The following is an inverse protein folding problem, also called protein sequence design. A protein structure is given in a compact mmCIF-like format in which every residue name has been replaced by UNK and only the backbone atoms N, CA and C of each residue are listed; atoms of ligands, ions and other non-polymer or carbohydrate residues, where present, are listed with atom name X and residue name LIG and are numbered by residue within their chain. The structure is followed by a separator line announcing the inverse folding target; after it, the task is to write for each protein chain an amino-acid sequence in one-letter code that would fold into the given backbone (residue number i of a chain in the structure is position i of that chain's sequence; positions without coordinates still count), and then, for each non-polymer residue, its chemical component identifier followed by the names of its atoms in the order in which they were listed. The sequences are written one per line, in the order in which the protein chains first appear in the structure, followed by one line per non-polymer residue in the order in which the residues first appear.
data_IF_637677884526
#
_entry.id   IF_637677884526
#
_cell.length_a   1.000
_cell.length_b   1.000
_cell.length_c   1.000
_cell.angle_alpha   90.00
_cell.angle_beta   90.00
_cell.angle_gamma   90.00
#
_symmetry.space_group_name_H-M   'P 1'
#
loop_
_entity.id
_entity.type
_entity.pdbx_description
1 polymer ?
#
# COMPACT_ATOMS: atom_id res chain seq x y z
N UNK A 1 -32.49 -3.72 9.62
CA UNK A 1 -31.50 -4.45 8.94
C UNK A 1 -30.77 -4.51 10.15
N UNK A 2 -29.59 -6.27 9.54
CA UNK A 2 -29.25 -6.13 10.85
C UNK A 2 -27.65 -5.32 10.70
N UNK A 3 -27.10 -4.78 11.63
CA UNK A 3 -26.11 -4.46 12.15
C UNK A 3 -25.01 -5.22 11.87
N UNK A 4 -23.78 -4.45 10.48
CA UNK A 4 -22.68 -5.03 9.92
C UNK A 4 -21.44 -4.91 11.30
N UNK A 5 -21.62 -4.43 12.33
CA UNK A 5 -20.81 -4.53 13.65
C UNK A 5 -20.99 -5.70 14.21
N UNK A 6 -22.32 -5.80 14.92
CA UNK A 6 -22.97 -7.30 15.27
C UNK A 6 -22.33 -8.54 14.25
N UNK A 7 -22.68 -8.13 12.62
CA UNK A 7 -21.94 -9.69 12.39
C UNK A 7 -20.56 -9.75 12.24
N UNK A 8 -19.70 -8.54 12.61
CA UNK A 8 -18.14 -8.66 12.01
C UNK A 8 -17.90 -9.47 13.89
N UNK A 9 -18.89 -9.23 15.04
CA UNK A 9 -18.06 -10.22 15.79
C UNK A 9 -19.27 -11.43 16.53
N UNK A 10 -20.17 -11.40 15.63
CA UNK A 10 -20.85 -12.78 16.16
C UNK A 10 -19.87 -14.23 16.04
N UNK A 11 -18.53 -14.30 16.12
CA UNK A 11 -17.86 -15.34 16.12
C UNK A 11 -18.22 -16.31 14.58
N UNK A 12 -19.42 -16.32 14.00
CA UNK A 12 -19.66 -17.04 12.86
C UNK A 12 -18.80 -16.87 11.50
N UNK A 13 -18.74 -17.74 10.72
CA UNK A 13 -18.20 -17.09 9.22
C UNK A 13 -19.07 -16.80 8.11
N UNK A 14 -18.48 -15.55 7.77
CA UNK A 14 -19.07 -14.69 6.84
C UNK A 14 -18.50 -14.32 5.84
N UNK A 15 -19.23 -14.92 4.18
CA UNK A 15 -18.72 -14.86 2.91
C UNK A 15 -18.64 -13.55 2.50
N UNK A 16 -17.71 -13.18 1.80
CA UNK A 16 -17.30 -11.85 1.14
C UNK A 16 -17.40 -12.47 -0.15
N UNK A 17 -17.98 -11.57 -1.62
CA UNK A 17 -18.08 -11.61 -2.76
C UNK A 17 -16.78 -12.23 -3.45
N UNK A 18 -16.56 -12.39 -4.53
CA UNK A 18 -15.64 -12.17 -5.64
C UNK A 18 -14.85 -11.27 -6.36
N UNK A 19 -14.27 -11.54 -7.51
CA UNK A 19 -13.46 -10.23 -8.21
C UNK A 19 -15.02 -9.61 -9.12
N UNK A 20 -15.36 -8.52 -8.83
CA UNK A 20 -16.00 -8.08 -9.33
C UNK A 20 -15.18 -7.42 -11.16
N UNK A 21 -14.19 -6.93 -11.60
CA UNK A 21 -13.48 -6.38 -12.54
C UNK A 21 -12.86 -7.94 -13.41
N UNK A 22 -12.98 -9.17 -12.63
CA UNK A 22 -12.92 -10.34 -13.74
C UNK A 22 -14.02 -10.88 -14.17
N UNK A 23 -15.37 -11.32 -13.78
CA UNK A 23 -16.53 -11.28 -14.25
C UNK A 23 -16.72 -10.39 -15.29
N UNK A 24 -16.57 -9.03 -15.11
CA UNK A 24 -16.95 -7.46 -15.95
C UNK A 24 -15.81 -7.89 -17.21
N UNK A 25 -15.00 -8.59 -17.09
CA UNK A 25 -13.79 -8.79 -17.79
C UNK A 25 -14.42 -10.11 -19.10
N UNK A 26 -14.70 -11.12 -17.86
CA UNK A 26 -15.13 -12.28 -19.00
C UNK A 26 -16.84 -11.53 -19.79
N UNK A 27 -17.22 -10.61 -19.25
CA UNK A 27 -18.76 -10.40 -20.09
C UNK A 27 -18.47 -9.32 -21.16
N UNK A 28 -17.17 -8.97 -21.90
CA UNK A 28 -16.92 -8.64 -22.90
C UNK A 28 -16.49 -6.79 -22.34
N UNK A 29 -16.47 -6.48 -21.10
CA UNK A 29 -15.79 -5.06 -20.53
C UNK A 29 -14.33 -5.27 -20.35
N UNK A 30 -13.49 -4.47 -21.58
CA UNK A 30 -11.95 -4.55 -21.49
C UNK A 30 -11.19 -3.55 -20.45
N UNK A 31 -9.94 -3.84 -20.20
CA UNK A 31 -9.52 -3.16 -19.06
C UNK A 31 -9.49 -1.41 -19.62
N UNK A 32 -9.37 -1.01 -20.10
CA UNK A 32 -8.93 0.16 -21.03
C UNK A 32 -10.27 1.25 -21.12
N UNK A 33 -11.24 0.27 -20.17
CA UNK A 33 -12.66 1.70 -19.54
C UNK A 33 -12.26 1.39 -17.83
N UNK A 34 -12.88 2.29 -17.35
CA UNK A 34 -13.74 2.98 -16.39
C UNK A 34 -14.33 1.55 -15.59
N UNK A 35 -14.13 0.62 -14.68
CA UNK A 35 -15.13 -0.13 -14.19
C UNK A 35 -16.02 0.42 -13.17
N UNK A 36 -15.35 1.89 -12.73
CA UNK A 36 -16.33 2.35 -11.37
C UNK A 36 -17.38 3.35 -12.26
N UNK A 37 -16.96 3.58 -13.67
CA UNK A 37 -18.40 4.22 -14.42
C UNK A 37 -19.30 3.56 -14.89
N UNK A 38 -19.29 1.95 -14.58
CA UNK A 38 -20.39 1.36 -15.15
C UNK A 38 -21.09 1.16 -14.35
N UNK A 39 -21.24 1.53 -13.13
CA UNK A 39 -22.27 1.73 -12.24
C UNK A 39 -23.24 3.06 -12.59
N UNK A 40 -23.10 3.99 -13.67
CA UNK A 40 -23.88 4.50 -14.39
C UNK A 40 -24.15 4.56 -15.50
N UNK A 41 -22.67 4.43 -16.61
CA UNK A 41 -23.02 3.59 -18.10
C UNK A 41 -23.72 2.30 -18.31
N UNK A 42 -23.54 1.64 -17.33
CA UNK A 42 -24.34 0.13 -17.57
C UNK A 42 -24.52 -0.22 -16.31
N UNK A 43 -25.64 -0.26 -15.91
CA UNK A 43 -26.25 -0.46 -14.38
C UNK A 43 -26.81 -2.00 -13.98
N UNK A 44 -27.18 -2.49 -15.17
CA UNK A 44 -27.72 -3.59 -15.56
C UNK A 44 -26.85 -4.46 -15.08
N UNK A 45 -25.53 -4.50 -16.06
CA UNK A 45 -24.56 -5.23 -16.36
C UNK A 45 -23.72 -5.50 -14.47
N UNK A 46 -23.60 -4.40 -13.56
CA UNK A 46 -22.99 -4.71 -12.31
C UNK A 46 -23.74 -4.80 -10.91
N UNK A 47 -25.43 -5.00 -11.35
CA UNK A 47 -26.97 -5.32 -10.61
C UNK A 47 -26.39 -6.87 -10.77
N UNK A 48 -26.54 -7.52 -12.29
CA UNK A 48 -26.15 -8.88 -12.48
C UNK A 48 -24.98 -9.40 -11.63
N UNK A 49 -23.91 -9.00 -11.54
CA UNK A 49 -22.60 -9.07 -11.05
C UNK A 49 -23.00 -9.60 -9.76
N UNK A 50 -23.45 -8.48 -8.75
CA UNK A 50 -23.75 -8.33 -7.55
C UNK A 50 -25.35 -9.37 -7.29
N UNK A 51 -26.23 -9.60 -8.15
CA UNK A 51 -27.32 -10.57 -7.84
C UNK A 51 -26.51 -12.25 -8.08
N UNK A 52 -25.25 -12.28 -8.95
CA UNK A 52 -24.87 -13.90 -9.14
C UNK A 52 -24.05 -13.87 -7.26
N UNK A 53 -23.12 -12.95 -7.32
CA UNK A 53 -22.58 -13.37 -5.92
C UNK A 53 -23.13 -13.55 -4.84
N UNK A 54 -24.47 -12.99 -4.60
CA UNK A 54 -25.76 -13.27 -3.53
C UNK A 54 -26.33 -14.48 -3.61
N UNK A 55 -26.81 -14.84 -4.85
CA UNK A 55 -27.26 -16.21 -4.81
C UNK A 55 -26.05 -17.47 -4.99
N UNK A 56 -24.66 -16.89 -5.20
CA UNK A 56 -23.70 -17.96 -5.09
C UNK A 56 -23.33 -18.43 -3.37
N UNK A 57 -24.16 -17.07 -2.60
CA UNK A 57 -23.93 -17.47 -1.09
C UNK A 57 -23.02 -16.29 -0.14
N UNK A 58 -22.57 -15.22 -1.07
CA UNK A 58 -21.35 -14.09 -0.05
C UNK A 58 -23.24 -13.54 0.29
N UNK A 59 -22.37 -12.95 1.55
CA UNK A 59 -23.08 -12.33 2.61
C UNK A 59 -22.79 -10.80 3.03
N UNK A 60 -21.88 -10.70 2.21
CA UNK A 60 -21.22 -8.95 2.38
C UNK A 60 -20.65 -9.31 1.28
N UNK A 61 -21.36 -7.74 0.38
CA UNK A 61 -20.80 -7.42 -0.66
C UNK A 61 -20.18 -6.37 -1.29
N UNK A 62 -19.35 -5.97 -1.96
CA UNK A 62 -18.47 -5.23 -2.16
C UNK A 62 -19.08 -4.29 -3.10
N UNK A 63 -18.83 -2.96 -3.24
CA UNK A 63 -19.05 -2.05 -4.18
C UNK A 63 -18.60 -2.07 -5.26
N UNK A 64 -19.25 -1.59 -6.59
CA UNK A 64 -17.88 -1.71 -7.90
C UNK A 64 -17.60 -0.40 -7.60
N UNK A 65 -16.31 0.27 -6.29
CA UNK A 65 -15.72 1.62 -6.49
C UNK A 65 -14.65 1.20 -6.32
N UNK A 66 -13.45 0.07 -6.19
CA UNK A 66 -12.16 -0.04 -6.04
C UNK A 66 -11.35 1.36 -6.00
N UNK A 67 -11.61 1.89 -7.39
CA UNK A 67 -10.78 2.78 -7.79
C UNK A 67 -11.86 4.37 -8.46
N UNK A 68 -12.73 4.21 -7.43
CA UNK A 68 -13.80 5.17 -7.75
C UNK A 68 -13.75 6.25 -6.69
N UNK A 69 -12.21 6.66 -6.50
CA UNK A 69 -11.66 7.97 -6.06
C UNK A 69 -11.38 9.35 -7.00
N UNK A 70 -10.99 10.24 -6.77
CA UNK A 70 -10.75 11.41 -7.85
C UNK A 70 -9.50 11.30 -8.42
N UNK A 71 -8.04 10.55 -7.84
CA UNK A 71 -7.49 10.47 -8.65
C UNK A 71 -7.39 9.52 -9.46
N UNK A 72 -7.95 8.20 -9.43
CA UNK A 72 -8.14 7.35 -10.31
C UNK A 72 -9.16 7.33 -11.58
N UNK A 73 -9.70 8.54 -10.76
CA UNK A 73 -11.25 8.64 -11.95
C UNK A 73 -10.93 10.09 -13.01
N UNK A 74 -9.43 10.82 -12.56
CA UNK A 74 -9.24 11.54 -13.74
C UNK A 74 -8.50 11.32 -14.79
N UNK A 75 -7.67 10.07 -14.90
CA UNK A 75 -7.30 9.23 -15.94
C UNK A 75 -8.48 9.08 -16.71
N UNK A 76 -9.50 9.14 -16.44
CA UNK A 76 -10.48 9.15 -17.64
C UNK A 76 -11.78 10.25 -17.43
N UNK A 77 -10.70 11.54 -16.91
CA UNK A 77 -11.62 12.71 -16.75
C UNK A 77 -12.73 12.88 -16.10
N UNK A 78 -13.07 11.90 -15.08
CA UNK A 78 -14.41 11.72 -14.35
C UNK A 78 -14.21 12.03 -12.97
N UNK A 79 -13.32 12.82 -12.51
CA UNK A 79 -13.37 13.01 -10.99
C UNK A 79 -14.28 14.38 -10.65
N UNK A 80 -14.97 14.61 -11.36
CA UNK A 80 -15.65 15.34 -10.96
C UNK A 80 -17.01 14.74 -10.43
N UNK A 81 -17.24 13.50 -11.02
CA UNK A 81 -18.22 12.81 -11.07
C UNK A 81 -17.82 11.47 -10.27
N UNK A 82 -16.94 11.76 -9.22
CA UNK A 82 -16.45 10.86 -8.19
C UNK A 82 -17.94 10.29 -7.25
N UNK A 83 -18.77 11.80 -6.28
CA UNK A 83 -19.54 11.35 -5.32
C UNK A 83 -20.81 10.53 -6.48
N UNK A 84 -21.03 10.76 -7.31
CA UNK A 84 -22.14 10.45 -8.10
C UNK A 84 -22.11 8.68 -8.49
N UNK A 85 -20.84 8.57 -9.07
CA UNK A 85 -20.50 6.95 -8.96
C UNK A 85 -20.82 6.65 -8.06
N UNK A 86 -20.16 6.52 -7.07
CA UNK A 86 -20.13 5.60 -5.77
C UNK A 86 -21.42 5.63 -5.09
N UNK A 87 -22.09 7.20 -4.88
CA UNK A 87 -23.64 6.93 -5.05
C UNK A 87 -24.13 5.88 -5.58
N UNK A 88 -24.27 5.79 -7.04
CA UNK A 88 -24.59 4.71 -7.96
C UNK A 88 -24.36 3.51 -7.43
N UNK A 89 -23.35 2.83 -7.05
CA UNK A 89 -22.67 1.76 -6.73
C UNK A 89 -23.26 1.21 -5.71
N UNK A 90 -23.56 2.03 -4.60
CA UNK A 90 -24.16 1.58 -3.51
C UNK A 90 -25.64 0.96 -3.80
N UNK A 91 -26.14 1.86 -4.80
CA UNK A 91 -27.70 1.50 -5.11
C UNK A 91 -27.96 0.19 -5.85
N UNK A 92 -26.91 -0.02 -7.04
CA UNK A 92 -26.35 -1.66 -7.91
C UNK A 92 -26.52 -2.70 -7.28
N UNK A 93 -25.54 -2.45 -6.15
CA UNK A 93 -25.32 -3.77 -5.06
C UNK A 93 -26.63 -4.04 -4.12
N UNK A 94 -27.51 -3.08 -3.92
CA UNK A 94 -28.63 -3.01 -3.61
C UNK A 94 -29.46 -3.72 -4.22
N UNK A 95 -29.94 -3.24 -5.69
CA UNK A 95 -30.80 -3.88 -6.71
C UNK A 95 -30.49 -5.31 -6.96
N UNK A 96 -28.72 -5.35 -7.08
CA UNK A 96 -28.85 -7.12 -7.66
C UNK A 96 -29.02 -7.94 -6.40
N UNK A 97 -28.84 -7.64 -4.71
CA UNK A 97 -29.49 -8.52 -3.84
C UNK A 97 -30.78 -8.40 -3.96
N UNK A 98 -31.69 -7.24 -4.40
CA UNK A 98 -33.11 -7.51 -4.06
C UNK A 98 -33.83 -8.52 -5.34
N UNK A 99 -32.95 -8.93 -6.64
CA UNK A 99 -33.25 -9.08 -7.18
C UNK A 99 -32.55 -10.93 -7.61
N UNK A 100 -32.00 -10.96 -6.50
CA UNK A 100 -31.43 -12.19 -6.23
C UNK A 100 -32.09 -13.73 -5.80
N UNK A 101 -32.16 -14.59 -6.02
CA UNK A 101 -32.96 -16.15 -5.97
C UNK A 101 -31.94 -16.85 -4.73
N UNK A 102 -32.51 -15.98 -3.30
CA UNK A 102 -31.77 -16.88 -2.28
C UNK A 102 -31.85 -18.04 -1.73
N UNK A 103 -31.06 -18.43 -1.12
CA UNK A 103 -31.41 -20.31 -0.64
C UNK A 103 -32.04 -19.75 0.77
N UNK A 104 -32.87 -20.98 0.97
CA UNK A 104 -33.77 -20.66 1.93
C UNK A 104 -33.70 -20.52 3.37
N UNK A 105 -34.29 -19.24 4.80
CA UNK A 105 -33.61 -19.05 5.69
C UNK A 105 -33.06 -17.76 5.40
N UNK A 106 -32.35 -17.16 4.35
CA UNK A 106 -32.15 -16.45 3.84
C UNK A 106 -32.50 -15.07 3.16
N UNK A 107 -32.64 -13.85 4.17
CA UNK A 107 -33.14 -12.74 3.77
C UNK A 107 -31.89 -11.65 2.62
N UNK A 108 -32.43 -11.21 1.84
CA UNK A 108 -32.08 -9.50 1.46
C UNK A 108 -31.59 -8.54 2.35
N UNK A 109 -32.57 -8.75 3.42
CA UNK A 109 -32.37 -7.69 4.22
C UNK A 109 -31.13 -8.04 5.35
N UNK A 110 -30.52 -9.06 5.34
CA UNK A 110 -29.70 -9.91 6.16
C UNK A 110 -28.38 -9.51 5.63
N UNK A 111 -28.25 -9.43 4.04
CA UNK A 111 -27.02 -9.10 3.37
C UNK A 111 -26.74 -7.57 3.22
N UNK A 112 -25.12 -7.37 3.53
CA UNK A 112 -24.50 -6.44 3.41
C UNK A 112 -23.79 -5.90 2.56
N UNK A 113 -23.90 -4.51 2.31
CA UNK A 113 -23.08 -4.17 1.56
C UNK A 113 -21.91 -2.83 1.70
N UNK A 114 -20.53 -3.25 1.13
CA UNK A 114 -19.64 -2.59 1.66
C UNK A 114 -18.66 -1.45 0.90
N UNK A 115 -18.80 -0.30 1.25
CA UNK A 115 -18.05 0.29 0.59
C UNK A 115 -16.46 0.00 -0.03
N UNK A 116 -16.13 -0.36 -1.30
CA UNK A 116 -14.92 -0.75 -1.11
C UNK A 116 -13.66 0.59 -1.69
N UNK A 117 -13.26 0.83 -1.18
CA UNK A 117 -11.88 1.61 -1.20
C UNK A 117 -10.60 1.21 -1.24
N UNK A 118 -10.28 1.24 -2.52
CA UNK A 118 -8.70 1.19 -3.14
C UNK A 118 -7.96 1.89 -2.93
N UNK A 119 -6.43 1.75 -3.10
CA UNK A 119 -5.40 2.88 -2.85
C UNK A 119 -5.71 3.70 -4.50
N UNK A 120 -5.00 4.86 -3.91
CA UNK A 120 -5.28 6.41 -4.72
C UNK A 120 -3.76 5.88 -6.13
N UNK A 121 -3.30 5.05 -6.30
CA UNK A 121 -2.05 4.56 -7.23
C UNK A 121 -1.15 5.58 -7.33
N UNK A 122 -0.91 6.30 -6.23
CA UNK A 122 -0.02 7.36 -6.35
C UNK A 122 0.61 7.15 -4.78
N UNK A 123 2.05 8.11 -5.28
CA UNK A 123 2.89 7.80 -3.45
C UNK A 123 2.48 9.09 -2.87
N UNK A 124 2.25 8.27 -1.83
CA UNK A 124 2.22 9.54 -0.49
C UNK A 124 3.55 9.65 0.38
N UNK A 125 3.33 11.24 1.04
CA UNK A 125 4.45 11.15 2.12
C UNK A 125 4.85 9.99 2.71
N UNK A 126 6.12 9.71 3.69
CA UNK A 126 7.19 10.46 2.78
C UNK A 126 7.68 10.27 1.61
N UNK A 127 7.32 8.74 0.65
CA UNK A 127 7.51 8.24 -0.69
C UNK A 127 7.06 9.11 -1.85
N UNK A 128 6.47 10.31 -1.62
CA UNK A 128 5.83 10.72 -2.85
C UNK A 128 5.39 12.27 -2.61
N UNK A 129 4.71 13.19 -3.27
CA UNK A 129 5.09 14.63 -3.26
C UNK A 129 3.64 15.06 -2.69
N UNK A 130 2.74 13.65 -2.44
CA UNK A 130 1.23 13.87 -2.16
C UNK A 130 1.42 13.77 -0.70
N UNK A 131 0.45 15.24 0.36
CA UNK A 131 0.51 14.88 1.62
C UNK A 131 -0.61 14.28 1.74
N UNK A 132 -0.13 13.78 3.33
CA UNK A 132 -1.09 12.55 3.86
C UNK A 132 -2.87 13.06 4.17
N UNK A 133 -2.82 14.63 4.56
CA UNK A 133 -3.89 15.32 4.75
C UNK A 133 -4.90 15.76 3.35
N UNK A 134 -3.96 15.84 1.82
CA UNK A 134 -4.43 15.57 0.90
C UNK A 134 -4.97 14.33 0.07
N UNK A 135 -4.48 13.04 0.58
CA UNK A 135 -4.71 11.81 0.25
C UNK A 135 -5.49 11.57 1.21
N UNK A 136 -6.27 11.77 2.47
CA UNK A 136 -7.41 12.08 3.07
C UNK A 136 -8.35 12.72 2.41
N UNK A 137 -8.31 13.46 1.79
CA UNK A 137 -9.28 14.70 1.18
C UNK A 137 -9.79 13.87 0.13
N UNK A 138 -8.79 13.41 -0.84
CA UNK A 138 -9.31 12.15 -1.52
C UNK A 138 -10.28 11.01 -1.51
N UNK A 139 -10.03 10.39 -0.39
CA UNK A 139 -10.72 9.38 -0.05
C UNK A 139 -12.29 9.75 0.60
N UNK A 140 -11.79 10.93 1.34
CA UNK A 140 -13.29 11.66 2.14
C UNK A 140 -14.40 11.94 0.76
N UNK A 141 -13.94 12.35 -0.37
CA UNK A 141 -14.83 12.31 -1.34
C UNK A 141 -15.34 11.02 -2.23
N UNK A 142 -14.49 10.17 -1.95
CA UNK A 142 -15.49 8.89 -2.03
C UNK A 142 -16.37 8.16 -1.40
N UNK A 143 -15.70 8.68 0.09
CA UNK A 143 -16.99 8.06 1.32
C UNK A 143 -18.17 8.97 1.18
N UNK A 144 -17.98 10.16 0.80
CA UNK A 144 -18.94 11.01 0.99
C UNK A 144 -20.27 10.36 0.16
N UNK A 145 -19.88 9.92 -1.52
CA UNK A 145 -20.81 9.34 -2.61
C UNK A 145 -21.29 8.14 -1.71
N UNK A 146 -20.29 6.95 -0.92
CA UNK A 146 -20.62 5.40 -0.60
C UNK A 146 -21.61 5.71 0.39
N UNK A 147 -21.28 6.87 1.52
CA UNK A 147 -22.51 7.21 2.72
C UNK A 147 -23.76 7.72 1.90
N UNK A 148 -23.69 8.33 0.82
CA UNK A 148 -25.03 8.94 0.38
C UNK A 148 -25.89 8.03 -0.21
N UNK A 149 -25.03 6.69 -0.75
CA UNK A 149 -25.58 5.53 -1.30
C UNK A 149 -26.20 4.62 -0.60
N UNK A 150 -25.93 5.06 1.21
CA UNK A 150 -25.75 4.19 2.20
C UNK A 150 -25.73 2.79 2.20
N UNK A 151 -24.07 2.16 2.14
CA UNK A 151 -23.44 1.16 2.57
C UNK A 151 -24.13 1.27 3.84
N UNK A 152 -23.81 -0.04 4.20
CA UNK A 152 -23.69 -0.63 6.03
C UNK A 152 -22.32 -0.54 6.29
N UNK A 153 -21.19 -0.26 5.71
CA UNK A 153 -20.28 -0.06 6.14
C UNK A 153 -18.54 -0.04 5.27
N UNK A 154 -17.66 -0.30 5.47
CA UNK A 154 -16.11 0.08 4.62
C UNK A 154 -15.50 -1.25 3.96
N UNK A 155 -14.77 -1.42 3.27
CA UNK A 155 -13.91 -2.30 3.02
C UNK A 155 -12.86 -1.45 2.13
N UNK A 156 -11.35 -1.13 3.16
CA UNK A 156 -10.47 -1.00 2.69
C UNK A 156 -9.58 -2.00 1.95
N UNK A 157 -9.41 -2.51 0.64
CA UNK A 157 -8.81 -3.19 0.09
C UNK A 157 -7.89 -2.86 -0.91
N UNK A 158 -6.43 -3.66 -0.73
CA UNK A 158 -5.74 -3.59 -1.55
C UNK A 158 -4.60 -2.80 -1.39
N UNK A 159 -4.55 -2.20 0.14
CA UNK A 159 -3.46 -1.29 0.56
C UNK A 159 -1.97 -1.76 -0.01
N UNK A 160 -1.17 -1.24 -0.03
CA UNK A 160 0.46 -1.52 0.46
C UNK A 160 1.05 -0.98 1.19
N UNK A 161 0.53 0.03 1.32
CA UNK A 161 1.23 1.56 2.16
C UNK A 161 0.31 1.23 3.28
N UNK A 162 0.80 1.04 4.84
CA UNK A 162 -0.27 1.33 5.62
C UNK A 162 -0.66 3.03 5.76
N UNK A 163 0.37 3.71 5.92
CA UNK A 163 -0.01 4.84 5.80
C UNK A 163 -1.30 5.20 4.98
N UNK A 164 -1.21 5.25 4.07
CA UNK A 164 -2.01 5.31 2.67
C UNK A 164 -3.53 4.68 3.29
N UNK A 165 -3.15 3.54 3.89
CA UNK A 165 -4.22 3.18 4.20
C UNK A 165 -4.71 3.52 5.32
N UNK A 166 -4.06 4.13 6.36
CA UNK A 166 -4.34 5.00 7.69
C UNK A 166 -5.08 6.43 7.11
N UNK A 167 -4.80 6.44 5.89
CA UNK A 167 -5.69 8.21 5.73
C UNK A 167 -6.75 7.99 5.06
N UNK A 168 -7.17 6.37 4.29
CA UNK A 168 -8.45 6.07 3.76
C UNK A 168 -9.64 5.66 5.16
N UNK A 169 -8.66 4.96 6.02
CA UNK A 169 -9.72 4.80 7.36
C UNK A 169 -9.65 5.91 8.05
N UNK A 170 -8.95 6.92 8.64
CA UNK A 170 -9.50 8.22 8.75
C UNK A 170 -10.53 8.79 8.20
N UNK A 171 -10.50 8.75 6.45
CA UNK A 171 -11.79 9.59 6.50
C UNK A 171 -13.17 8.98 6.29
N UNK A 172 -12.82 7.51 6.43
CA UNK A 172 -14.14 6.90 6.65
C UNK A 172 -14.47 7.03 8.75
N UNK A 173 -14.08 7.05 9.03
CA UNK A 173 -14.06 8.05 10.87
C UNK A 173 -14.47 9.11 10.88
N UNK A 174 -13.99 9.96 10.10
CA UNK A 174 -14.05 11.46 9.91
C UNK A 174 -15.76 11.89 9.41
N UNK A 175 -16.03 10.93 8.84
CA UNK A 175 -17.56 10.92 7.75
C UNK A 175 -18.41 10.39 9.32
N UNK A 176 -18.32 9.34 9.58
CA UNK A 176 -19.17 8.56 9.82
C UNK A 176 -18.50 7.36 10.88
N UNK A 177 -19.10 6.79 12.26
CA UNK A 177 -19.16 5.15 12.70
C UNK A 177 -19.95 4.09 12.26
N UNK A 178 -19.61 3.79 11.04
CA UNK A 178 -19.97 2.67 9.57
C UNK A 178 -18.91 1.63 10.71
N UNK A 179 -18.57 0.28 10.42
CA UNK A 179 -17.49 -0.61 10.46
C UNK A 179 -16.77 -0.40 9.32
N UNK A 180 -15.54 -0.73 9.60
CA UNK A 180 -14.49 -0.86 8.48
C UNK A 180 -14.03 -2.04 8.58
N UNK A 181 -13.52 -2.80 7.36
CA UNK A 181 -12.81 -3.92 7.05
C UNK A 181 -11.60 -3.57 6.26
N UNK A 182 -10.16 -3.31 7.40
CA UNK A 182 -9.11 -3.05 6.64
C UNK A 182 -8.40 -4.24 6.34
N UNK A 183 -7.75 -4.38 5.05
CA UNK A 183 -7.13 -5.46 3.98
C UNK A 183 -5.58 -5.03 3.67
N UNK A 184 -4.92 -5.49 3.64
CA UNK A 184 -3.61 -5.04 3.21
C UNK A 184 -3.26 -6.23 2.12
N UNK A 185 -2.24 -5.67 1.24
CA UNK A 185 -1.94 -6.79 -0.22
C UNK A 185 -0.43 -7.15 0.57
N UNK A 186 -0.13 -7.96 -0.05
CA UNK A 186 0.93 -9.03 0.37
C UNK A 186 2.18 -9.36 -0.65
N UNK A 187 2.75 -9.40 -1.09
CA UNK A 187 4.00 -9.87 -1.78
C UNK A 187 4.46 -11.44 -1.83
N UNK A 188 5.11 -12.50 -2.62
CA UNK A 188 5.34 -13.90 -2.14
C UNK A 188 6.52 -13.49 -0.76
N UNK A 189 6.24 -14.38 0.16
CA UNK A 189 7.17 -13.96 1.37
C UNK A 189 6.56 -13.35 2.13
N UNK A 190 5.10 -13.46 2.17
CA UNK A 190 4.24 -13.06 3.65
C UNK A 190 4.42 -11.04 4.04
N UNK A 191 4.87 -10.25 2.93
CA UNK A 191 5.25 -8.88 3.50
C UNK A 191 5.00 -8.01 2.18
N UNK A 192 4.37 -6.96 2.85
CA UNK A 192 4.22 -5.60 1.39
C UNK A 192 5.22 -5.55 0.49
N UNK A 193 5.01 -4.59 -0.20
CA UNK A 193 6.44 -3.92 -1.38
C UNK A 193 7.17 -2.91 -0.52
N UNK A 194 6.36 -2.13 1.00
CA UNK A 194 7.34 -1.68 1.73
C UNK A 194 8.00 -2.59 2.65
N UNK A 195 7.85 -3.62 2.77
CA UNK A 195 8.57 -4.73 3.59
C UNK A 195 7.63 -5.06 4.93
N UNK A 196 6.63 -4.62 5.49
CA UNK A 196 5.51 -4.90 7.04
C UNK A 196 5.21 -6.08 6.21
N UNK A 197 5.87 -7.45 7.59
CA UNK A 197 5.41 -8.35 7.61
C UNK A 197 4.04 -9.00 7.85
N UNK A 198 3.05 -9.95 8.20
CA UNK A 198 1.63 -10.19 8.21
C UNK A 198 1.41 -9.47 9.89
N UNK A 199 2.14 -10.59 10.80
CA UNK A 199 1.84 -10.31 12.09
C UNK A 199 1.66 -8.75 12.39
N UNK A 200 2.88 -7.88 11.72
CA UNK A 200 3.19 -6.67 12.52
C UNK A 200 1.55 -5.93 11.53
N UNK A 201 1.21 -6.28 10.30
CA UNK A 201 0.10 -5.75 9.53
C UNK A 201 -1.02 -5.96 10.38
N UNK A 202 -1.57 -6.82 10.91
CA UNK A 202 -2.65 -7.10 12.04
C UNK A 202 -2.63 -6.33 13.25
N UNK A 203 -1.09 -5.87 13.92
CA UNK A 203 -1.37 -5.10 15.04
C UNK A 203 -1.34 -3.85 14.90
N UNK A 204 -0.83 -3.36 13.63
CA UNK A 204 -0.95 -1.93 12.66
C UNK A 204 -2.45 -1.31 12.54
N UNK A 205 -3.47 -2.46 12.29
CA UNK A 205 -4.79 -2.28 11.76
C UNK A 205 -5.64 -2.45 12.86
N UNK A 206 -5.28 -2.88 13.58
CA UNK A 206 -5.70 -2.86 15.14
C UNK A 206 -5.78 -1.50 15.84
N UNK A 207 -4.29 -0.61 15.77
CA UNK A 207 -3.90 0.11 16.27
C UNK A 207 -4.52 1.20 15.60
N UNK A 208 -5.12 1.29 14.15
CA UNK A 208 -5.95 2.36 13.40
C UNK A 208 -6.71 2.25 14.08
N UNK A 209 -7.43 1.64 15.11
CA UNK A 209 -8.74 1.29 14.93
C UNK A 209 -9.72 0.79 13.74
N UNK A 210 -9.18 -0.34 13.18
CA UNK A 210 -9.97 -0.85 11.95
C UNK A 210 -11.06 -1.98 12.91
N UNK A 211 -12.23 -2.34 12.49
CA UNK A 211 -13.31 -3.35 12.85
C UNK A 211 -12.63 -4.44 12.53
N UNK A 212 -12.04 -5.01 11.61
CA UNK A 212 -11.62 -6.33 11.35
C UNK A 212 -10.41 -5.84 10.29
N UNK A 213 -9.69 -7.43 10.57
CA UNK A 213 -7.99 -6.89 9.62
C UNK A 213 -8.23 -8.40 8.77
N UNK A 214 -7.31 -7.61 7.36
CA UNK A 214 -7.74 -9.22 6.53
C UNK A 214 -6.44 -8.67 5.50
N UNK A 215 -5.90 -9.71 5.08
CA UNK A 215 -5.17 -9.70 3.89
C UNK A 215 -5.94 -9.65 2.08
N UNK A 216 -5.77 -9.41 1.33
CA UNK A 216 -6.36 -9.63 -0.15
C UNK A 216 -5.28 -9.60 -1.07
N UNK A 217 -5.98 -9.80 -2.64
CA UNK A 217 -5.07 -10.00 -3.47
C UNK A 217 -3.59 -10.16 -3.27
N UNK A 218 -2.94 -10.10 -4.67
CA UNK A 218 -1.27 -10.58 -5.21
C UNK A 218 -1.33 -11.69 -5.18
N UNK A 219 -1.48 -12.40 -4.16
CA UNK A 219 -0.82 -14.12 -3.85
C UNK A 219 -2.18 -15.37 -3.64
N UNK A 220 -1.56 -16.07 -3.98
CA UNK A 220 -2.64 -17.46 -3.74
C UNK A 220 -3.26 -17.44 -2.41
N UNK A 221 -4.12 -19.03 -2.15
CA UNK A 221 -4.70 -19.39 -1.07
C UNK A 221 -3.83 -19.58 0.10
N UNK A 222 -2.63 -20.69 -0.49
CA UNK A 222 -1.38 -20.77 0.23
C UNK A 222 -0.81 -19.63 1.21
N UNK A 223 -0.25 -18.79 0.37
CA UNK A 223 0.18 -17.61 1.13
C UNK A 223 -0.04 -16.60 2.33
N UNK A 224 -1.68 -16.60 1.98
CA UNK A 224 -2.54 -16.07 2.56
C UNK A 224 -3.00 -16.49 3.87
N UNK A 225 -3.22 -17.88 3.66
CA UNK A 225 -2.93 -19.20 4.90
C UNK A 225 -2.36 -18.89 5.82
N UNK A 226 -1.07 -18.83 5.48
CA UNK A 226 0.85 -18.38 6.32
C UNK A 226 0.64 -17.71 6.99
N UNK A 227 0.13 -16.14 6.20
CA UNK A 227 -0.32 -14.66 6.89
C UNK A 227 -1.18 -14.77 7.60
N UNK A 228 -2.34 -15.33 7.53
CA UNK A 228 -3.54 -15.38 8.30
C UNK A 228 -3.04 -16.23 9.65
N UNK A 229 -2.57 -17.48 9.39
CA UNK A 229 -2.01 -18.00 10.64
C UNK A 229 -0.74 -17.21 11.53
N UNK A 230 -0.25 -16.43 11.21
CA UNK A 230 0.31 -15.30 11.39
C UNK A 230 -0.01 -14.32 12.39
N UNK A 231 -1.14 -13.60 11.24
CA UNK A 231 -1.87 -12.95 12.00
C UNK A 231 -3.07 -12.89 13.19
N UNK A 232 -2.93 -14.59 13.17
CA UNK A 232 -4.14 -14.74 14.02
C UNK A 232 -3.45 -15.20 15.72
N UNK A 233 -2.25 -14.89 15.18
CA UNK A 233 -1.29 -15.13 16.89
C UNK A 233 -1.31 -13.49 17.69
N UNK A 234 -1.46 -12.81 17.13
CA UNK A 234 -1.08 -11.16 17.40
C UNK A 234 -2.26 -10.61 17.72
N UNK A 235 -3.57 -10.43 17.07
CA UNK A 235 -4.89 -9.92 17.16
C UNK A 235 -5.99 -10.50 17.95
N UNK A 236 -6.91 -10.17 18.28
CA UNK A 236 -8.04 -10.39 18.60
C UNK A 236 -9.09 -9.67 17.30
N UNK A 237 -8.41 -9.04 16.72
CA UNK A 237 -9.52 -8.44 15.60
C UNK A 237 -10.23 -9.80 14.67
N UNK A 238 -11.68 -9.72 14.16
CA UNK A 238 -12.35 -10.74 12.85
C UNK A 238 -11.34 -10.36 12.26
N UNK A 239 -10.47 -11.65 11.34
CA UNK A 239 -9.74 -11.88 10.60
C UNK A 239 -10.05 -11.85 8.87
N UNK A 240 -9.96 -11.77 8.23
CA UNK A 240 -10.61 -11.50 6.44
C UNK A 240 -9.17 -12.05 5.66
N UNK A 241 -9.68 -12.84 4.84
CA UNK A 241 -8.73 -13.79 3.85
C UNK A 241 -9.44 -13.59 2.44
N UNK A 242 -8.93 -12.91 1.44
CA UNK A 242 -9.55 -13.17 0.47
C UNK A 242 -8.55 -13.04 -0.97
N UNK A 243 -7.88 -14.26 -0.98
CA UNK A 243 -7.14 -15.00 -1.50
C UNK A 243 -7.26 -14.60 -3.47
N UNK A 244 -6.34 -14.13 -4.15
CA UNK A 244 -6.63 -14.76 -6.05
C UNK A 244 -6.71 -15.88 -5.91
N UNK A 245 -7.51 -16.29 -7.09
CA UNK A 245 -7.51 -17.68 -8.05
C UNK A 245 -6.21 -17.79 -8.37
N UNK A 246 -5.17 -17.84 -7.40
CA UNK A 246 -3.87 -18.23 -7.75
C UNK A 246 -3.03 -17.28 -8.16
N UNK A 247 -1.88 -17.27 -8.79
CA UNK A 247 -0.75 -16.30 -9.48
C UNK A 247 -1.22 -16.88 -11.03
N UNK A 248 -1.83 -14.92 -11.85
CA UNK A 248 -2.14 -15.36 -13.06
C UNK A 248 -0.65 -16.21 -13.91
N UNK A 249 -1.05 -17.05 -14.93
CA UNK A 249 -0.28 -17.75 -15.65
C UNK A 249 -0.55 -17.34 -17.21
N UNK A 250 0.42 -17.14 -18.05
CA UNK A 250 0.29 -16.88 -19.03
C UNK A 250 0.04 -18.09 -19.96
N UNK A 251 -1.23 -18.42 -20.06
CA UNK A 251 -1.71 -19.76 -21.25
C UNK A 251 -1.86 -19.36 -22.62
N UNK A 252 -1.34 -19.28 -23.72
CA UNK A 252 -1.35 -18.84 -24.84
C UNK A 252 -0.83 -17.43 -24.88
N UNK A 253 -1.53 -16.16 -25.37
CA UNK A 253 -1.76 -15.01 -25.04
C UNK A 253 -2.26 -14.07 -24.23
N UNK A 254 -3.23 -15.76 -23.08
CA UNK A 254 -3.82 -14.95 -22.53
C UNK A 254 -3.48 -15.18 -21.01
N UNK A 255 -3.68 -14.10 -19.74
CA UNK A 255 -3.44 -14.54 -18.58
C UNK A 255 -4.80 -15.24 -17.86
N UNK A 256 -4.25 -15.98 -17.23
CA UNK A 256 -5.47 -17.05 -16.52
C UNK A 256 -4.95 -17.50 -14.92
N UNK A 257 -6.00 -17.28 -14.62
CA UNK A 257 -6.20 -17.67 -12.79
C UNK A 257 -6.37 -19.47 -13.23
N UNK A 258 -5.56 -19.97 -12.51
CA UNK A 258 -5.93 -21.39 -12.47
C UNK A 258 -6.00 -22.01 -11.32
N UNK A 259 -6.65 -21.93 -9.67
CA UNK A 259 -6.91 -22.54 -8.63
C UNK A 259 -8.39 -22.48 -9.50
N UNK A 260 -8.58 -24.03 -9.17
CA UNK A 260 -10.20 -24.08 -9.20
C UNK A 260 -11.08 -23.49 -8.14
N UNK A 261 -12.60 -23.78 -8.24
CA UNK A 261 -13.16 -23.56 -7.37
C UNK A 261 -13.40 -24.39 -5.98
N UNK A 262 -13.25 -25.55 -6.07
CA UNK A 262 -12.22 -26.76 -5.35
C UNK A 262 -11.75 -26.40 -4.45
N UNK A 263 -10.63 -26.03 -4.94
CA UNK A 263 -9.00 -25.86 -4.85
C UNK A 263 -9.36 -24.48 -3.80
N UNK A 264 -10.12 -23.66 -4.64
CA UNK A 264 -10.47 -22.48 -3.36
C UNK A 264 -10.90 -22.65 -1.93
N UNK A 265 -11.91 -23.53 -1.83
CA UNK A 265 -12.81 -23.87 -1.05
C UNK A 265 -12.65 -24.68 0.00
N UNK A 266 -11.60 -25.38 -0.39
CA UNK A 266 -10.71 -26.04 0.26
C UNK A 266 -9.49 -25.57 1.32
N UNK A 267 -8.97 -24.69 0.42
CA UNK A 267 -8.54 -23.32 1.99
C UNK A 267 -9.30 -22.73 2.36
N UNK A 268 -10.30 -21.57 2.01
CA UNK A 268 -11.38 -21.41 2.63
C UNK A 268 -11.72 -21.90 3.97
N UNK A 269 -11.95 -23.51 4.05
CA UNK A 269 -11.73 -24.01 5.16
C UNK A 269 -10.39 -23.68 6.19
N UNK A 270 -9.21 -23.94 5.31
CA UNK A 270 -8.13 -23.68 6.04
C UNK A 270 -8.09 -22.75 6.67
N UNK A 271 -8.78 -21.67 5.87
CA UNK A 271 -8.71 -20.11 6.84
C UNK A 271 -9.16 -19.73 7.81
N UNK A 272 -10.56 -20.49 8.00
CA UNK A 272 -11.54 -20.79 8.95
C UNK A 272 -11.22 -21.33 10.52
N UNK A 273 -10.16 -22.49 10.10
CA UNK A 273 -9.36 -22.86 10.77
C UNK A 273 -8.16 -22.39 11.79
N UNK A 274 -7.68 -21.84 11.12
CA UNK A 274 -6.44 -20.61 10.86
C UNK A 274 -6.94 -19.53 11.67
N UNK A 275 -8.20 -19.05 11.77
CA UNK A 275 -9.17 -18.10 12.71
C UNK A 275 -9.53 -16.91 11.94
N UNK A 276 -9.37 -16.91 10.77
CA UNK A 276 -10.07 -16.20 9.25
C UNK A 276 -11.66 -16.34 10.05
N UNK A 277 -12.71 -15.19 9.94
CA UNK A 277 -14.11 -15.23 9.84
C UNK A 277 -14.51 -14.43 8.50
N UNK A 278 -14.44 -13.74 8.23
CA UNK A 278 -14.29 -13.02 6.74
C UNK A 278 -13.65 -13.85 5.78
N UNK A 279 -14.50 -14.68 4.68
CA UNK A 279 -13.50 -15.24 3.64
C UNK A 279 -13.98 -14.94 2.19
N UNK A 280 -13.47 -14.71 1.29
CA UNK A 280 -13.90 -14.20 0.21
C UNK A 280 -13.11 -14.61 -0.72
N UNK A 281 -13.26 -13.81 -2.36
CA UNK A 281 -12.35 -13.78 -3.29
C UNK A 281 -11.55 -12.70 -3.91
N UNK A 282 -10.50 -12.89 -4.10
CA UNK A 282 -10.07 -11.30 -5.39
C UNK A 282 -9.92 -11.50 -6.37
N UNK A 283 -9.00 -11.23 -7.68
CA UNK A 283 -9.01 -11.63 -8.65
C UNK A 283 -8.82 -13.02 -8.93
N UNK A 284 -9.70 -13.58 -10.02
CA UNK A 284 -9.84 -14.73 -10.77
C UNK A 284 -10.88 -15.38 -10.23
N UNK A 285 -11.32 -15.25 -8.99
CA UNK A 285 -12.88 -15.80 -8.42
C UNK A 285 -14.11 -15.03 -8.83
N UNK A 286 -14.98 -16.71 -9.34
CA UNK A 286 -16.07 -15.82 -10.18
C UNK A 286 -17.27 -16.28 -8.94
N UNK A 287 -18.47 -16.07 -9.44
CA UNK A 287 -19.17 -16.57 -8.34
C UNK A 287 -19.57 -18.25 -8.28
N UNK A 288 -18.86 -19.01 -9.15
CA UNK A 288 -18.54 -20.54 -9.04
C UNK A 288 -17.84 -21.09 -7.78
N UNK A 289 -16.45 -20.52 -7.90
CA UNK A 289 -15.85 -19.97 -6.50
C UNK A 289 -16.65 -19.69 -5.09
N UNK A 290 -17.28 -19.04 -5.13
CA UNK A 290 -17.97 -18.48 -3.91
C UNK A 290 -19.44 -19.74 -3.61
N UNK A 291 -19.82 -19.93 -5.00
CA UNK A 291 -20.89 -21.46 -4.47
C UNK A 291 -20.26 -22.23 -3.94
N UNK A 292 -18.77 -22.55 -4.13
CA UNK A 292 -17.96 -24.04 -3.82
C UNK A 292 -17.73 -23.66 -2.41
N UNK A 293 -17.20 -22.14 -1.81
CA UNK A 293 -17.16 -22.03 -0.74
C UNK A 293 -18.13 -22.57 -0.05
N UNK A 294 -19.33 -21.59 -0.33
CA UNK A 294 -20.08 -21.63 0.68
C UNK A 294 -21.00 -22.99 0.76
N UNK A 295 -21.13 -24.16 0.10
CA UNK A 295 -21.28 -25.32 0.35
C UNK A 295 -20.24 -26.30 1.52
N UNK A 296 -19.27 -26.12 0.54
CA UNK A 296 -18.31 -26.44 1.91
C UNK A 296 -18.48 -26.23 2.84
N UNK A 297 -18.55 -24.62 3.46
CA UNK A 297 -18.30 -24.12 4.69
C UNK A 297 -19.98 -24.47 5.37
N UNK A 298 -20.57 -24.69 4.66
CA UNK A 298 -22.23 -25.09 5.24
C UNK A 298 -22.34 -26.78 5.80
N UNK A 299 -21.45 -27.53 4.58
CA UNK A 299 -21.86 -28.85 4.68
C UNK A 299 -20.86 -29.77 5.65
N UNK A 300 -20.36 -28.37 6.31
CA UNK A 300 -19.18 -29.61 7.69
C UNK A 300 -19.67 -28.80 9.06
N UNK A 301 -20.83 -28.41 8.99
CA UNK A 301 -21.52 -27.55 10.51
C UNK A 301 -20.46 -26.81 11.03
N UNK A 302 -20.77 -25.36 11.18
CA UNK A 302 -19.87 -24.60 12.00
C UNK A 302 -18.99 -24.93 12.70
N UNK A 303 -18.18 -25.05 13.09
CA UNK A 303 -16.64 -25.45 13.69
C UNK A 303 -16.68 -24.49 14.57
N UNK A 304 -17.47 -23.66 14.87
CA UNK A 304 -17.77 -22.74 16.14
C UNK A 304 -18.45 -23.46 17.98
N UNK A 305 -18.45 -24.37 17.53
CA UNK A 305 -19.37 -25.52 18.26
C UNK A 305 -18.43 -25.92 19.52
N UNK A 306 -16.77 -26.00 19.26
CA UNK A 306 -15.63 -26.56 20.41
C UNK A 306 -14.20 -25.79 19.93
N UNK A 307 -14.25 -24.80 19.01
CA UNK A 307 -13.02 -24.02 18.81
C UNK A 307 -12.59 -22.80 19.53
N UNK A 308 -13.84 -22.25 20.72
CA UNK A 308 -13.23 -21.79 21.72
C UNK A 308 -12.48 -22.34 22.85
N UNK A 309 -12.01 -23.21 22.64
CA UNK A 309 -11.10 -24.13 23.70
C UNK A 309 -9.36 -24.09 23.45
N UNK A 310 -9.26 -24.19 21.96
CA UNK A 310 -7.71 -24.59 21.59
C UNK A 310 -7.25 -23.27 20.75
N UNK A 311 -6.90 -21.79 21.42
CA UNK A 311 -5.92 -21.26 20.49
C UNK A 311 -4.89 -22.08 20.99
N UNK A 312 -4.17 -21.71 19.29
CA UNK A 312 -3.02 -22.24 19.25
C UNK A 312 -1.96 -21.55 20.32
N UNK A 313 -1.21 -22.35 21.23
CA UNK A 313 -0.62 -22.16 22.02
C UNK A 313 0.12 -20.36 21.89
N UNK A 314 -0.18 -19.28 22.77
CA UNK A 314 0.94 -18.23 22.16
C UNK A 314 1.89 -18.72 22.23
N UNK A 315 2.71 -19.19 22.04
CA UNK A 315 4.23 -19.53 21.48
C UNK A 315 4.84 -17.82 21.30
N UNK A 316 5.30 -16.98 21.33
CA UNK A 316 5.46 -15.57 21.48
C UNK A 316 6.16 -15.95 19.84
N UNK A 317 5.26 -15.88 18.75
CA UNK A 317 6.18 -15.78 17.22
C UNK A 317 7.11 -15.11 17.36
N UNK A 318 8.45 -14.78 17.44
CA UNK A 318 9.81 -14.51 17.50
C UNK A 318 9.75 -13.46 16.03
N UNK A 319 8.79 -12.83 16.01
CA UNK A 319 8.58 -11.79 15.06
C UNK A 319 9.15 -10.46 15.74
N UNK A 320 10.43 -10.54 15.53
CA UNK A 320 11.12 -9.35 16.51
C UNK A 320 10.40 -8.35 15.67
N UNK A 321 9.86 -7.59 16.31
CA UNK A 321 9.54 -5.93 15.86
C UNK A 321 10.49 -5.74 15.44
N UNK A 322 10.95 -5.16 14.06
CA UNK A 322 11.80 -4.25 13.34
C UNK A 322 11.59 -3.01 14.51
N UNK A 323 13.51 -3.26 15.23
CA UNK A 323 14.03 -2.07 16.39
C UNK A 323 13.46 -0.34 15.18
N UNK A 324 12.27 0.07 15.95
CA UNK A 324 12.74 1.32 16.00
C UNK A 324 14.01 2.02 16.03
N UNK A 325 14.84 2.13 15.17
CA UNK A 325 16.10 2.40 15.60
C UNK A 325 15.94 4.07 15.99
N UNK A 326 15.77 4.22 16.77
CA UNK A 326 15.81 5.75 17.89
C UNK A 326 17.02 6.52 16.58
N UNK A 327 16.58 7.98 15.99
CA UNK A 327 18.14 8.08 15.36
C UNK A 327 18.69 8.50 16.41
N UNK A 328 20.52 8.27 16.18
CA UNK A 328 21.34 8.55 16.68
C UNK A 328 21.30 10.15 17.02
N UNK A 329 21.46 10.66 18.62
CA UNK A 329 21.93 11.84 18.55
C UNK A 329 22.21 13.21 17.85
N UNK A 330 21.77 14.41 17.36
CA UNK A 330 23.03 14.97 16.35
C UNK A 330 24.35 14.86 16.82
N UNK A 331 24.79 15.23 17.61
CA UNK A 331 25.73 14.85 18.40
C UNK A 331 27.10 13.67 17.85
N UNK A 332 26.41 12.49 18.01
CA UNK A 332 26.91 11.34 17.68
C UNK A 332 27.00 10.82 16.32
N UNK A 333 26.02 11.50 15.53
CA UNK A 333 26.26 11.47 13.80
C UNK A 333 27.31 11.87 13.28
N UNK A 334 27.86 12.95 13.47
CA UNK A 334 29.20 13.21 12.85
C UNK A 334 29.77 13.75 13.36
N UNK A 335 30.98 14.29 13.09
CA UNK A 335 32.14 15.63 13.64
C UNK A 335 31.33 16.90 13.70
N UNK A 336 30.68 17.15 12.09
CA UNK A 336 29.47 18.03 12.21
C UNK A 336 28.31 18.27 13.14
N UNK A 337 27.81 17.13 13.11
CA UNK A 337 26.67 17.18 14.23
C UNK A 337 26.85 17.12 15.35
N UNK A 338 28.25 17.19 15.74
CA UNK A 338 28.84 17.49 17.34
C UNK A 338 28.92 19.44 17.00
N UNK A 339 29.43 19.39 16.47
CA UNK A 339 29.63 21.35 16.27
C UNK A 339 28.13 22.04 16.08
N UNK A 340 27.50 21.15 15.54
CA UNK A 340 26.15 22.09 15.56
C UNK A 340 25.71 21.61 16.74
N UNK A 341 25.33 20.57 17.78
CA UNK A 341 24.37 20.12 18.65
C UNK A 341 25.36 21.07 19.80
N UNK A 342 26.45 21.28 19.93
CA UNK A 342 27.07 22.23 20.80
C UNK A 342 26.91 24.03 20.05
N UNK A 343 26.58 24.15 19.27
CA UNK A 343 26.46 25.73 19.18
C UNK A 343 27.53 26.01 18.42
N UNK A 344 28.36 25.87 18.03
CA UNK A 344 29.70 26.27 17.32
C UNK A 344 29.83 27.01 16.26
N UNK A 345 30.54 27.63 16.21
CA UNK A 345 30.33 28.46 14.80
C UNK A 345 31.41 27.89 13.60
N UNK A 346 30.87 27.65 12.77
CA UNK A 346 31.40 26.31 11.39
C UNK A 346 31.58 27.30 10.67
N UNK A 347 32.78 26.86 10.29
CA UNK A 347 33.50 27.85 8.28
C UNK A 347 33.00 26.59 7.73
N UNK A 348 32.48 26.23 6.95
CA UNK A 348 32.42 25.82 5.54
C UNK A 348 33.13 26.37 4.13
N UNK A 349 33.73 25.64 3.35
CA UNK A 349 34.01 25.31 2.50
C UNK A 349 33.42 24.93 1.17
N UNK A 350 32.79 25.46 -0.26
CA UNK A 350 32.43 24.36 -1.51
C UNK A 350 34.11 24.18 -1.81
N UNK A 351 33.97 22.97 -2.49
CA UNK A 351 34.84 22.52 -3.20
C UNK A 351 33.91 21.79 -4.68
N UNK A 352 34.25 22.08 -5.62
CA UNK A 352 33.58 21.66 -6.84
C UNK A 352 34.74 20.38 -7.19
N UNK A 353 33.87 19.30 -7.63
CA UNK A 353 34.44 18.23 -7.90
C UNK A 353 34.84 18.47 -10.05
N UNK A 354 35.91 17.90 -9.77
CA UNK A 354 36.47 17.83 -11.28
C UNK A 354 35.87 17.35 -12.73
N UNK A 355 36.13 17.91 -13.63
CA UNK A 355 35.45 17.63 -14.88
C UNK A 355 36.63 16.23 -15.17
N UNK A 356 37.24 15.42 -14.57
CA UNK A 356 37.46 14.19 -15.05
C UNK A 356 37.68 13.64 -13.77
N UNK A 357 38.43 12.37 -14.62
CA UNK A 357 38.59 10.71 -13.29
C UNK A 357 39.66 11.19 -12.38
N UNK A 358 40.61 12.09 -12.55
CA UNK A 358 41.82 12.31 -11.40
C UNK A 358 41.03 13.50 -10.59
N UNK A 359 41.31 12.59 -9.30
CA UNK A 359 40.93 13.41 -7.98
C UNK A 359 41.27 14.34 -7.41
N UNK A 360 43.14 14.91 -8.01
CA UNK A 360 44.10 15.30 -7.38
C UNK A 360 43.90 16.84 -7.35
N UNK A 361 43.39 17.29 -7.74
CA UNK A 361 43.36 18.77 -8.33
C UNK A 361 41.93 18.83 -6.55
N UNK A 362 41.46 18.08 -6.91
CA UNK A 362 39.94 18.52 -5.80
C UNK A 362 40.92 18.31 -4.02
N UNK A 363 41.68 17.28 -3.85
CA UNK A 363 42.24 16.96 -3.00
C UNK A 363 43.34 17.78 -2.81
N UNK A 364 43.89 18.79 -3.74
CA UNK A 364 44.91 19.41 -3.35
C UNK A 364 44.08 20.45 -2.69
N UNK A 365 43.16 21.12 -2.80
CA UNK A 365 42.60 22.39 -2.72
C UNK A 365 41.65 22.15 -1.20
N UNK A 366 41.12 20.65 -0.66
CA UNK A 366 40.95 19.72 -0.05
C UNK A 366 42.12 19.99 1.49
N UNK A 367 43.22 20.10 1.48
CA UNK A 367 44.20 19.78 1.85
C UNK A 367 44.85 21.15 2.18
N UNK A 368 44.63 22.12 1.59
CA UNK A 368 44.80 23.69 1.76
C UNK A 368 43.48 24.44 2.57
N UNK A 369 42.28 23.69 2.49
CA UNK A 369 41.33 24.21 3.31
C UNK A 369 41.18 23.73 4.95
N UNK A 370 42.24 22.58 4.73
CA UNK A 370 41.93 21.83 6.00
C UNK A 370 43.07 22.80 7.04
N UNK A 371 44.53 22.90 5.73
CA UNK A 371 45.27 24.03 6.63
C UNK A 371 44.97 25.55 7.06
N UNK A 372 43.90 26.01 6.14
CA UNK A 372 42.88 27.10 6.89
C UNK A 372 42.27 27.12 8.32
N UNK A 373 42.25 25.39 8.52
CA UNK A 373 41.13 25.72 9.22
C UNK A 373 40.13 25.35 9.28
N UNK A 374 39.09 25.71 8.11
CA UNK A 374 38.23 25.18 7.54
C UNK A 374 38.04 24.07 8.23
N UNK A 375 36.35 24.44 8.75
CA UNK A 375 35.72 22.75 9.67
C UNK A 375 35.30 21.60 8.86
N UNK A 376 34.56 22.18 7.52
CA UNK A 376 33.79 21.01 6.89
C UNK A 376 33.97 21.80 5.61
N UNK A 377 33.91 20.53 4.19
CA UNK A 377 33.67 21.06 3.04
C UNK A 377 32.89 20.56 2.40
N UNK A 378 31.45 21.42 1.79
CA UNK A 378 30.71 20.84 0.68
C UNK A 378 31.08 20.45 -0.59
N UNK A 379 30.18 19.44 -0.84
CA UNK A 379 30.59 18.82 -2.50
C UNK A 379 29.26 18.70 -3.21
N UNK A 380 29.15 20.15 -3.93
CA UNK A 380 28.28 19.94 -5.14
C UNK A 380 28.08 19.15 -5.98
N UNK A 381 26.68 18.13 -6.35
CA UNK A 381 26.34 17.62 -7.00
C UNK A 381 25.79 17.87 -8.47
N UNK A 382 27.04 17.72 -9.35
CA UNK A 382 26.92 18.40 -11.29
C UNK A 382 26.42 20.08 -11.07
N UNK A 383 26.61 21.06 -10.28
CA UNK A 383 26.67 22.14 -9.95
C UNK A 383 26.43 22.75 -11.90
N UNK A 384 25.21 23.20 -11.93
CA UNK A 384 24.94 24.20 -13.28
C UNK A 384 25.19 22.81 -14.85
N UNK A 385 24.57 21.85 -14.34
CA UNK A 385 24.03 20.79 -15.35
C UNK A 385 25.45 20.03 -16.11
N UNK A 386 26.44 20.52 -15.27
CA UNK A 386 27.60 19.88 -15.91
C UNK A 386 28.25 18.49 -15.56
N UNK A 387 28.36 17.73 -16.48
CA UNK A 387 29.65 16.65 -16.35
C UNK A 387 31.00 17.02 -15.19
N UNK A 388 30.54 16.19 -14.38
CA UNK A 388 32.02 16.06 -12.92
C UNK A 388 32.02 14.62 -12.55
N UNK A 389 33.13 14.85 -11.95
CA UNK A 389 32.74 13.44 -10.78
C UNK A 389 31.72 13.75 -9.79
N UNK A 390 31.32 12.36 -9.18
CA UNK A 390 29.91 12.45 -8.55
C UNK A 390 30.58 13.23 -7.36
N UNK A 391 29.51 13.91 -6.70
CA UNK A 391 29.60 14.17 -5.29
C UNK A 391 30.14 13.01 -4.28
N UNK A 392 29.41 11.70 -3.93
CA UNK A 392 29.39 10.88 -3.07
C UNK A 392 30.73 10.41 -3.28
N UNK A 393 31.43 9.71 -4.44
CA UNK A 393 32.70 9.47 -4.34
C UNK A 393 34.17 10.12 -4.03
N UNK A 394 33.29 11.55 -4.76
CA UNK A 394 34.50 12.77 -4.42
C UNK A 394 34.63 13.21 -2.43
N UNK A 395 33.53 12.87 -2.36
CA UNK A 395 33.42 13.25 -0.65
C UNK A 395 34.52 11.96 0.14
N UNK A 396 33.78 11.04 -0.72
CA UNK A 396 34.72 9.35 0.04
C UNK A 396 36.44 10.21 0.04
N UNK A 397 36.78 10.54 -0.90
CA UNK A 397 38.31 10.49 -1.23
C UNK A 397 38.48 11.32 -0.32
N UNK A 398 37.53 13.06 -0.52
CA UNK A 398 38.17 13.68 0.34
C UNK A 398 38.08 13.51 1.96
N UNK A 399 37.18 13.03 2.46
CA UNK A 399 37.20 12.26 3.88
C UNK A 399 38.32 11.49 3.95
N UNK A 400 38.63 10.48 3.26
CA UNK A 400 39.40 9.16 3.73
C UNK A 400 40.96 9.96 3.53
N UNK A 401 41.57 10.84 2.53
CA UNK A 401 42.96 11.54 2.08
C UNK A 401 43.26 12.91 3.10
N UNK A 402 42.15 13.59 3.68
CA UNK A 402 42.26 14.65 4.29
C UNK A 402 42.11 14.62 5.84
N UNK A 403 40.53 13.42 6.12
CA UNK A 403 40.00 13.45 7.59
C UNK A 403 39.52 14.61 7.54
N UNK A 404 39.27 15.82 6.70
CA UNK A 404 38.36 16.46 7.30
C UNK A 404 36.74 15.89 6.52
N UNK A 405 35.79 16.35 7.40
CA UNK A 405 34.21 16.35 7.59
C UNK A 405 33.69 17.00 6.26
N UNK A 406 32.65 16.57 5.57
CA UNK A 406 32.48 16.32 4.07
C UNK A 406 31.04 16.52 4.32
N UNK A 407 30.28 17.87 3.82
CA UNK A 407 28.81 17.56 3.29
C UNK A 407 28.43 17.53 1.95
N UNK A 408 27.77 15.69 1.22
CA UNK A 408 28.05 15.66 0.11
C UNK A 408 26.77 16.40 -0.47
N UNK A 409 26.24 17.11 -1.08
CA UNK A 409 24.85 17.42 -2.11
C UNK A 409 24.70 16.13 -2.53
N UNK A 410 23.14 16.08 -2.37
CA UNK A 410 23.14 14.55 -3.31
C UNK A 410 21.51 15.06 -3.71
N UNK A 411 21.61 15.34 -5.57
CA UNK A 411 20.32 16.10 -6.19
C UNK A 411 19.67 14.51 -6.37
N UNK A 412 17.92 15.38 -6.04
CA UNK A 412 17.49 14.16 -6.29
C UNK A 412 16.42 13.76 -7.76
N UNK A 413 16.97 14.84 -8.87
CA UNK A 413 16.99 14.59 -10.25
C UNK A 413 17.85 13.63 -10.95
N UNK A 414 17.22 12.89 -11.88
CA UNK A 414 17.65 12.06 -12.99
C UNK A 414 17.57 10.39 -12.33
N UNK A 415 16.99 10.76 -11.07
CA UNK A 415 17.22 9.42 -10.26
C UNK A 415 16.28 8.27 -9.69
N UNK A 416 16.23 7.72 -9.67
CA UNK A 416 14.93 6.89 -9.18
C UNK A 416 15.16 6.07 -7.19
N UNK A 417 14.50 6.07 -6.82
CA UNK A 417 14.37 5.66 -5.30
C UNK A 417 15.05 4.85 -5.36
N UNK A 418 15.21 3.45 -5.81
CA UNK A 418 16.15 2.31 -5.23
C UNK A 418 17.81 2.76 -5.82
N UNK A 419 17.82 3.47 -6.91
CA UNK A 419 19.26 4.06 -6.93
C UNK A 419 19.36 4.64 -6.04
N UNK A 420 18.77 5.37 -5.16
CA UNK A 420 18.70 6.49 -4.25
C UNK A 420 19.33 6.15 -2.97
N UNK A 421 18.38 5.23 -2.71
CA UNK A 421 18.49 4.01 -1.64
C UNK A 421 20.10 3.72 -1.94
N UNK A 422 20.31 2.89 -2.87
CA UNK A 422 21.95 2.10 -3.03
C UNK A 422 22.73 3.03 -2.65
N UNK A 423 22.98 4.36 -3.50
CA UNK A 423 23.71 5.27 -3.64
C UNK A 423 24.08 5.83 -2.24
N UNK A 424 23.03 6.12 -1.17
CA UNK A 424 23.15 6.55 0.23
C UNK A 424 23.79 5.22 1.08
N UNK A 425 23.19 3.80 1.00
CA UNK A 425 23.47 2.98 1.65
C UNK A 425 25.23 3.05 1.22
N UNK A 426 25.80 2.83 -0.18
CA UNK A 426 27.12 2.92 -0.41
C UNK A 426 27.95 3.89 0.29
N UNK A 427 26.95 4.93 0.31
CA UNK A 427 27.75 6.40 0.87
C UNK A 427 27.93 6.15 2.40
N UNK A 428 27.17 5.43 3.10
CA UNK A 428 27.35 5.17 4.34
C UNK A 428 28.28 4.18 4.80
N UNK A 429 28.18 3.57 4.31
CA UNK A 429 29.31 1.89 4.06
C UNK A 429 30.53 2.56 3.53
N UNK A 430 30.81 3.75 2.94
CA UNK A 430 31.59 4.47 2.32
C UNK A 430 32.42 5.02 3.42
N UNK A 431 31.70 5.96 4.06
CA UNK A 431 31.85 6.49 5.64
C UNK A 431 31.39 8.13 5.71
N UNK A 432 30.72 8.30 4.74
CA UNK A 432 30.30 9.72 4.09
C UNK A 432 29.02 9.93 5.31
N UNK A 433 29.39 11.02 6.68
CA UNK A 433 27.85 10.52 7.09
C UNK A 433 27.04 12.24 7.00
N UNK A 434 27.51 12.96 6.51
CA UNK A 434 26.51 14.41 6.01
C UNK A 434 26.51 14.08 4.53
N UNK A 435 24.88 14.48 4.39
CA UNK A 435 24.70 14.69 2.90
C UNK A 435 22.94 15.71 2.99
N UNK A 436 23.39 16.77 1.93
CA UNK A 436 22.62 17.89 1.93
C UNK A 436 21.57 17.18 0.56
N UNK A 437 20.45 16.67 0.87
CA UNK A 437 19.39 16.60 -0.03
C UNK A 437 18.84 17.96 -0.84
N UNK A 438 19.16 17.74 -2.33
CA UNK A 438 18.51 19.08 -3.07
C UNK A 438 17.79 18.29 -4.24
N UNK A 439 16.55 19.09 -4.35
CA UNK A 439 15.75 18.52 -5.53
C UNK A 439 16.29 18.56 -6.64
N UNK A 440 16.97 19.82 -6.73
CA UNK A 440 17.99 19.97 -7.94
C UNK A 440 16.96 20.34 -9.12
N UNK A 441 17.66 21.60 -9.98
CA UNK A 441 17.09 22.36 -10.76
C UNK A 441 17.07 21.30 -11.89
N UNK A 442 16.47 21.28 -12.79
CA UNK A 442 16.42 21.36 -14.77
C UNK A 442 17.18 22.56 -15.34
N UNK A 443 18.16 22.08 -15.89
CA UNK A 443 19.12 22.59 -16.22
C UNK A 443 19.62 23.10 -18.13
N UNK A 444 18.53 24.29 -18.48
CA UNK A 444 18.09 24.06 -19.74
C UNK A 444 20.13 24.67 -20.65
N UNK A 445 21.04 24.91 -19.73
CA UNK A 445 22.34 24.60 -20.12
C UNK A 445 23.35 23.12 -19.91
N UNK A 446 23.33 23.25 -21.23
CA UNK A 446 24.14 21.97 -21.67
C UNK A 446 24.40 21.53 -23.11
N UNK A 447 24.88 20.40 -23.49
CA UNK A 447 24.88 20.31 -24.94
C UNK A 447 24.08 19.49 -25.24
N UNK A 448 22.46 19.31 -24.07
CA UNK A 448 21.25 18.36 -24.43
C UNK A 448 20.23 18.85 -24.13
N UNK A 449 19.53 19.78 -25.70
CA UNK A 449 18.80 20.95 -25.32
C UNK A 449 17.29 20.17 -24.72
N UNK A 450 17.03 19.10 -24.93
CA UNK A 450 15.55 18.47 -24.80
C UNK A 450 15.60 17.78 -23.59
N UNK A 451 16.70 17.90 -22.64
CA UNK A 451 16.55 16.85 -21.09
C UNK A 451 15.57 17.10 -20.22
N UNK A 452 14.65 16.55 -20.70
CA UNK A 452 13.62 17.07 -19.40
C UNK A 452 14.23 16.49 -17.58
N UNK A 453 14.09 17.09 -16.52
CA UNK A 453 14.02 16.58 -15.23
C UNK A 453 13.38 15.10 -15.07
N UNK A 454 13.83 13.60 -15.43
CA UNK A 454 13.35 13.04 -14.08
C UNK A 454 13.04 13.18 -12.42
N UNK A 455 11.62 13.36 -12.08
CA UNK A 455 12.20 13.68 -10.58
C UNK A 455 11.03 12.04 -10.47
N UNK A 456 11.73 11.45 -9.51
CA UNK A 456 10.74 10.27 -8.75
C UNK A 456 10.43 10.88 -7.27
N UNK A 457 11.22 11.45 -6.91
CA UNK A 457 10.98 12.21 -5.07
C UNK A 457 11.58 13.29 -5.49
N UNK A 458 11.23 14.76 -4.48
CA UNK A 458 11.86 15.60 -4.29
C UNK A 458 12.61 15.61 -3.27
N UNK A 459 13.48 16.84 -2.70
CA UNK A 459 14.48 16.25 -1.19
C UNK A 459 13.75 16.33 -0.07
N UNK A 460 12.44 17.00 0.22
CA UNK A 460 11.77 16.80 1.58
C UNK A 460 11.29 15.15 1.40
N UNK A 461 10.93 14.85 0.47
CA UNK A 461 10.41 13.14 0.50
C UNK A 461 11.62 12.51 0.63
N UNK A 462 12.58 12.68 -0.29
CA UNK A 462 13.82 11.65 0.34
C UNK A 462 14.53 11.56 1.56
N UNK A 463 14.10 13.31 2.40
CA UNK A 463 15.12 13.62 3.62
C UNK A 463 13.64 12.09 4.47
N UNK A 464 12.40 12.48 4.37
CA UNK A 464 11.89 11.35 5.18
C UNK A 464 11.94 10.50 4.92
N UNK A 465 12.19 9.74 3.86
CA UNK A 465 12.57 8.29 3.74
C UNK A 465 13.73 7.82 4.35
N UNK A 466 14.95 8.98 4.80
CA UNK A 466 15.96 8.24 5.72
C UNK A 466 16.08 8.25 6.84
#
# INVERSE_FOLDING_TARGET
MSDLRARLTDGEVHLLDGAMGTVLYERGVFVNVCYDELNVSRPALVEDVHRQYAEAGARILETNTFGANPVKLSSFGLEARTVEINRAAAARARAGIAGARLPPGVSSSSLHVVGAIGPLGIRIEPWGPTAEAEACGYFARQVEGLLAGGVDGFILETFQDLRELAQALRAVRDACDLPAIAQVTIESGGRTSYGTGAAEIARRLEDLGADAAGLNCSVGPAEILDAIEAMAAVTDLPLSAVPNAGLPRTVGDRKMYMASPEYMARYARRMVEAGARLIGGCCGTTPEHIRRMAETLAAEGDPGGDARGARPDRSPARGAAEPVVEPFPLGERSPLGRRLADGTFIAALELVPPTGWDPEPLLDEARRARLAGVDVVTIPDAPRGRARMAALPAATLVERETGLDVVAHYACRDRHMVGMISDLLGAASGGVRNVLIVTGDPSPAGPYPDRTAALDIDSIGLTNVL
#
